data_IF_772714329739
#
_entry.id   IF_772714329739
#
_cell.length_a   1.000
_cell.length_b   1.000
_cell.length_c   1.000
_cell.angle_alpha   90.00
_cell.angle_beta   90.00
_cell.angle_gamma   90.00
#
_symmetry.space_group_name_H-M   'P 1'
#
loop_
_entity.id
_entity.type
_entity.pdbx_description
1 polymer ?
#
# COMPACT_ATOMS: atom_id res chain seq x y z
N UNK A 1 -16.12 -4.31 -11.68
CA UNK A 1 -15.60 -4.55 -10.21
C UNK A 1 -14.79 -6.28 -10.26
N UNK A 2 -13.78 -5.59 -9.21
CA UNK A 2 -12.97 -6.84 -9.58
C UNK A 2 -13.04 -7.39 -8.03
N UNK A 3 -12.95 -9.21 -7.71
CA UNK A 3 -13.36 -9.61 -6.30
C UNK A 3 -12.39 -10.65 -6.65
N UNK A 4 -11.78 -11.12 -5.33
CA UNK A 4 -10.85 -12.14 -5.05
C UNK A 4 -10.91 -12.37 -3.23
N UNK A 5 -11.22 -13.73 -3.44
CA UNK A 5 -11.88 -14.10 -2.06
C UNK A 5 -10.66 -15.37 -1.61
N UNK A 6 -9.99 -15.19 -0.79
CA UNK A 6 -8.84 -15.89 -0.40
C UNK A 6 -7.67 -15.40 -1.12
N UNK A 7 -7.03 -14.24 -1.03
CA UNK A 7 -5.63 -14.32 -2.01
C UNK A 7 -5.08 -14.89 -1.50
N UNK A 8 -4.24 -15.43 -2.49
CA UNK A 8 -3.12 -16.23 -2.23
C UNK A 8 -1.98 -16.19 -2.39
N UNK A 9 -1.00 -16.01 -0.94
CA UNK A 9 0.14 -15.34 -0.77
C UNK A 9 0.90 -15.77 -1.77
N UNK A 10 2.26 -14.92 -2.43
CA UNK A 10 3.17 -15.29 -3.57
C UNK A 10 4.39 -15.06 -2.74
N UNK A 11 4.44 -13.89 -1.64
CA UNK A 11 5.54 -13.45 -0.98
C UNK A 11 7.08 -11.94 -2.23
N UNK A 12 6.39 -11.79 -2.99
CA UNK A 12 6.99 -11.40 -4.13
C UNK A 12 6.38 -10.18 -4.40
N UNK A 13 5.33 -10.04 -4.39
CA UNK A 13 4.52 -8.65 -4.69
C UNK A 13 4.14 -8.63 -6.29
N UNK A 14 3.79 -9.70 -7.02
CA UNK A 14 4.50 -9.64 -8.24
C UNK A 14 2.93 -9.78 -8.65
N UNK A 15 2.51 -11.12 -8.28
CA UNK A 15 0.54 -11.27 -8.44
C UNK A 15 -0.67 -10.64 -7.40
N UNK A 16 -0.57 -9.62 -7.85
CA UNK A 16 -1.06 -8.21 -6.78
C UNK A 16 -2.53 -8.67 -7.15
N UNK A 17 -3.60 -8.08 -6.04
CA UNK A 17 -5.08 -8.01 -6.55
C UNK A 17 -5.15 -7.15 -7.61
N UNK A 18 -5.46 -7.69 -8.81
CA UNK A 18 -5.84 -6.73 -10.07
C UNK A 18 -7.24 -5.97 -9.85
N UNK A 19 -7.14 -4.42 -9.84
CA UNK A 19 -8.03 -3.67 -9.24
C UNK A 19 -8.80 -3.08 -10.95
N UNK A 20 -8.01 -2.76 -11.89
CA UNK A 20 -8.01 -2.48 -13.49
C UNK A 20 -7.05 -2.71 -14.56
N UNK A 21 -7.68 -3.70 -15.35
CA UNK A 21 -6.94 -4.03 -16.46
C UNK A 21 -8.20 -3.43 -18.05
N UNK A 22 -7.34 -2.52 -18.43
CA UNK A 22 -8.05 -2.20 -20.01
C UNK A 22 -7.33 -1.78 -20.84
N UNK A 23 -7.40 -1.85 -21.89
CA UNK A 23 -6.50 -1.68 -23.55
C UNK A 23 -7.43 -0.34 -24.21
N UNK A 24 -6.72 0.87 -24.61
CA UNK A 24 -7.32 1.72 -25.27
C UNK A 24 -6.75 2.92 -24.65
N UNK A 25 -7.34 4.46 -25.04
CA UNK A 25 -7.19 5.21 -24.51
C UNK A 25 -8.03 6.20 -23.33
N UNK A 26 -8.09 7.07 -22.24
CA UNK A 26 -8.67 7.43 -21.11
C UNK A 26 -7.66 7.91 -19.96
N UNK A 27 -8.38 7.69 -18.79
CA UNK A 27 -7.59 8.27 -17.77
C UNK A 27 -8.42 7.42 -16.56
N UNK A 28 -7.74 7.11 -15.56
CA UNK A 28 -8.40 6.85 -14.19
C UNK A 28 -9.19 7.37 -13.60
N UNK A 29 -10.16 7.40 -12.97
CA UNK A 29 -10.20 8.43 -11.87
C UNK A 29 -10.45 7.97 -10.25
N UNK A 30 -10.46 6.55 -10.20
CA UNK A 30 -10.64 6.25 -8.19
C UNK A 30 -11.04 4.96 -8.56
N UNK A 31 -11.02 4.43 -7.36
CA UNK A 31 -11.20 3.15 -6.75
C UNK A 31 -12.07 3.07 -5.43
N UNK A 32 -13.44 2.62 -5.25
CA UNK A 32 -13.61 2.36 -4.12
C UNK A 32 -13.56 0.72 -3.88
N UNK A 33 -12.63 0.77 -2.66
CA UNK A 33 -11.78 -1.08 -2.25
C UNK A 33 -12.47 -1.17 -0.81
N UNK A 34 -12.94 -2.61 -0.64
CA UNK A 34 -13.35 -3.24 0.29
C UNK A 34 -12.72 -4.51 0.25
N UNK A 35 -11.96 -4.44 2.08
CA UNK A 35 -11.16 -5.60 2.14
C UNK A 35 -12.00 -6.02 3.53
N UNK A 36 -11.89 -7.16 3.33
CA UNK A 36 -12.35 -8.33 4.97
C UNK A 36 -11.27 -9.02 5.08
N UNK A 37 -10.47 -8.38 6.08
CA UNK A 37 -9.30 -9.30 6.51
C UNK A 37 -9.19 -9.81 8.35
N UNK A 38 -9.33 -11.08 7.94
CA UNK A 38 -9.19 -11.87 8.93
C UNK A 38 -7.93 -12.83 9.39
N UNK A 39 -7.05 -12.32 8.60
CA UNK A 39 -5.34 -13.13 9.51
C UNK A 39 -4.97 -12.15 11.04
N UNK A 40 -5.17 -11.30 11.35
CA UNK A 40 -4.94 -10.66 12.50
C UNK A 40 -3.57 -10.07 12.33
N UNK A 41 -2.96 -9.77 11.44
CA UNK A 41 -2.45 -8.55 10.90
C UNK A 41 -2.75 -7.25 10.69
N UNK A 42 -1.76 -6.52 10.49
CA UNK A 42 -1.75 -5.32 10.04
C UNK A 42 -1.76 -5.70 8.45
N UNK A 43 -3.10 -4.78 7.32
CA UNK A 43 -2.86 -5.50 6.22
C UNK A 43 -2.78 -4.35 4.83
N UNK A 44 -2.49 -3.15 5.77
CA UNK A 44 -2.09 -1.96 4.84
C UNK A 44 -0.78 -1.58 3.80
N UNK A 45 0.35 -2.50 4.64
CA UNK A 45 1.60 -2.65 3.69
C UNK A 45 1.54 -2.57 2.17
N UNK A 46 0.59 -3.17 1.62
CA UNK A 46 0.35 -3.65 0.29
C UNK A 46 0.57 -2.10 -0.55
N UNK A 47 1.65 -2.28 -1.37
CA UNK A 47 1.82 -0.93 -2.27
C UNK A 47 1.02 -1.18 -3.54
N UNK A 48 0.62 -0.24 -4.19
CA UNK A 48 -0.49 0.07 -5.38
C UNK A 48 0.38 0.38 -6.19
N UNK A 49 0.56 -0.27 -7.37
CA UNK A 49 1.28 -0.09 -8.53
C UNK A 49 0.50 0.10 -9.78
N UNK A 50 0.87 0.63 -10.68
CA UNK A 50 0.53 1.12 -11.85
C UNK A 50 0.88 1.30 -13.09
N UNK A 51 1.10 0.38 -14.06
CA UNK A 51 1.54 0.44 -15.41
C UNK A 51 0.99 0.69 -16.43
N UNK A 52 2.10 1.85 -17.13
CA UNK A 52 0.60 2.42 -17.99
C UNK A 52 1.69 2.32 -19.22
N UNK A 53 0.51 2.18 -20.63
CA UNK A 53 1.22 2.14 -21.91
C UNK A 53 1.56 0.62 -21.92
N UNK A 54 2.89 0.46 -22.48
CA UNK A 54 4.00 -0.35 -22.70
C UNK A 54 5.02 -0.79 -21.55
N UNK A 55 4.58 -0.16 -20.50
CA UNK A 55 5.55 -0.09 -18.97
C UNK A 55 5.94 -1.57 -18.52
N UNK A 56 7.05 -2.34 -18.66
CA UNK A 56 7.37 -3.42 -17.95
C UNK A 56 7.74 -3.69 -15.95
N UNK A 57 8.04 -2.22 -15.79
CA UNK A 57 7.73 -1.52 -13.92
C UNK A 57 6.73 -0.55 -14.01
N UNK A 58 6.15 -0.62 -12.70
CA UNK A 58 4.78 0.53 -12.50
C UNK A 58 6.00 1.80 -12.47
N UNK A 59 5.44 3.06 -13.21
CA UNK A 59 5.91 4.01 -13.03
C UNK A 59 5.40 4.74 -11.58
N UNK A 60 4.27 4.81 -11.54
CA UNK A 60 3.81 5.16 -9.92
C UNK A 60 3.60 3.48 -9.32
N UNK A 61 4.18 3.60 -8.35
CA UNK A 61 4.44 2.48 -7.21
C UNK A 61 4.70 2.77 -5.97
N UNK A 62 3.59 2.81 -5.57
CA UNK A 62 3.25 3.18 -4.28
C UNK A 62 4.10 2.72 -2.88
N UNK A 63 3.49 3.10 -1.71
CA UNK A 63 4.35 2.53 -0.40
C UNK A 63 3.37 2.04 0.58
N UNK A 64 1.74 1.98 0.16
CA UNK A 64 1.00 0.72 0.97
C UNK A 64 -0.32 1.02 0.83
N UNK A 65 -1.19 0.55 1.11
CA UNK A 65 -2.46 0.90 0.73
C UNK A 65 -3.08 2.08 1.93
N UNK A 66 -2.53 1.98 3.49
CA UNK A 66 -3.10 3.48 3.77
C UNK A 66 -2.39 4.24 3.37
N UNK A 67 -1.10 4.31 2.67
CA UNK A 67 -0.79 5.98 1.82
C UNK A 67 -2.03 6.10 1.06
N UNK A 68 -1.98 4.87 0.30
CA UNK A 68 -2.90 5.15 -1.39
C UNK A 68 -4.51 6.37 -0.73
N UNK A 69 -4.87 5.57 0.22
CA UNK A 69 -6.32 5.93 1.13
C UNK A 69 -6.01 7.09 1.78
N UNK A 70 -4.87 7.99 1.90
CA UNK A 70 -4.01 9.12 2.57
C UNK A 70 -4.44 8.86 4.06
N UNK A 71 -3.80 7.90 4.49
CA UNK A 71 -3.39 7.31 6.01
C UNK A 71 -1.79 7.57 6.16
N UNK A 72 -1.95 7.25 7.69
CA UNK A 72 -0.30 6.78 7.66
C UNK A 72 -0.71 6.22 9.07
N UNK A 73 0.30 5.11 9.52
CA UNK A 73 0.18 4.41 10.76
C UNK A 73 -0.84 3.92 11.03
N UNK A 74 -1.70 3.53 10.35
CA UNK A 74 -2.78 2.18 10.43
C UNK A 74 -3.81 3.43 9.93
N UNK A 75 -5.25 2.92 9.94
CA UNK A 75 -6.26 3.54 9.15
C UNK A 75 -7.05 4.15 10.34
N UNK A 76 -8.35 4.67 9.53
CA UNK A 76 -9.10 5.87 10.66
C UNK A 76 -10.59 5.77 9.85
N UNK A 77 -11.47 5.96 10.22
CA UNK A 77 -12.69 6.43 9.99
C UNK A 77 -12.73 8.13 9.49
N UNK A 78 -12.63 8.41 7.92
CA UNK A 78 -12.67 9.94 7.93
C UNK A 78 -12.95 10.06 6.46
N UNK A 79 -13.65 10.91 6.07
CA UNK A 79 -14.60 11.46 4.90
C UNK A 79 -14.19 12.56 4.37
N UNK A 80 -13.52 12.86 3.46
CA UNK A 80 -13.24 14.01 2.41
C UNK A 80 -13.84 13.83 1.07
N UNK A 81 -13.71 15.03 0.12
CA UNK A 81 -14.62 14.63 -1.22
C UNK A 81 -13.67 13.86 -2.30
N UNK A 82 -12.73 13.69 -2.16
CA UNK A 82 -11.72 13.04 -2.70
C UNK A 82 -10.96 11.52 -1.73
N UNK A 83 -11.18 11.18 -1.03
CA UNK A 83 -10.63 10.40 -0.09
C UNK A 83 -11.02 10.17 0.98
N UNK A 84 -11.17 8.92 1.49
CA UNK A 84 -11.74 8.23 2.84
C UNK A 84 -12.06 7.00 2.94
N UNK A 85 -12.24 6.67 4.51
CA UNK A 85 -12.01 5.03 4.76
C UNK A 85 -13.78 5.22 5.66
N UNK A 86 -14.41 4.64 5.04
CA UNK A 86 -16.10 4.78 5.50
C UNK A 86 -16.44 3.45 6.50
N UNK A 87 -15.52 2.66 6.54
CA UNK A 87 -16.30 0.95 7.14
C UNK A 87 -14.65 1.05 7.84
N UNK A 88 -14.27 0.87 8.92
CA UNK A 88 -13.21 0.36 9.21
C UNK A 88 -13.48 -0.48 11.22
N UNK A 89 -13.38 -1.97 11.13
CA UNK A 89 -13.65 -2.29 11.98
C UNK A 89 -12.19 -2.34 13.09
N UNK A 90 -10.78 -2.46 12.27
CA UNK A 90 -9.99 -2.23 13.56
C UNK A 90 -8.90 -2.53 12.26
N UNK A 91 -7.42 -2.19 12.30
CA UNK A 91 -6.30 -2.46 11.98
C UNK A 91 -5.65 -3.84 11.30
N UNK A 92 -6.40 -4.44 12.35
CA UNK A 92 -5.83 -6.46 12.03
C UNK A 92 -6.98 -7.47 12.25
N UNK A 93 -8.12 -6.75 11.54
CA UNK A 93 -9.43 -7.50 11.56
C UNK A 93 -10.50 -7.39 11.19
N UNK A 94 -11.43 -7.83 10.45
CA UNK A 94 -12.82 -7.04 10.20
C UNK A 94 -12.82 -6.40 8.98
N UNK A 95 -14.07 -5.45 8.43
CA UNK A 95 -14.12 -4.83 7.40
C UNK A 95 -13.67 -3.60 7.02
N UNK A 96 -12.94 -3.32 5.73
CA UNK A 96 -11.98 -1.90 5.61
C UNK A 96 -12.65 -1.67 4.39
N UNK A 97 -13.50 -0.30 4.01
CA UNK A 97 -13.92 0.32 3.23
C UNK A 97 -13.90 1.60 2.76
N UNK A 98 -12.41 1.90 1.95
CA UNK A 98 -12.28 2.94 1.61
C UNK A 98 -12.39 3.39 0.04
N UNK A 99 -12.01 4.74 -0.10
CA UNK A 99 -12.10 5.27 -1.31
C UNK A 99 -10.77 6.31 -1.92
N UNK A 100 -10.96 6.48 -3.21
CA UNK A 100 -9.93 7.67 -3.16
C UNK A 100 -10.63 8.17 -5.22
N UNK A 101 -10.54 9.10 -4.92
CA UNK A 101 -11.12 9.80 -6.74
C UNK A 101 -9.94 10.99 -6.75
N UNK A 102 -9.44 10.38 -8.24
CA UNK A 102 -7.93 10.88 -8.83
C UNK A 102 -8.59 12.37 -9.44
N UNK A 103 -9.74 13.34 -9.52
CA UNK A 103 -10.69 14.06 -9.66
C UNK A 103 -9.53 15.40 -10.48
N UNK A 104 -8.60 15.54 -9.28
CA UNK A 104 -7.73 17.02 -10.28
C UNK A 104 -6.48 16.44 -10.99
N UNK A 105 -6.12 15.04 -10.75
CA UNK A 105 -4.49 14.70 -11.06
C UNK A 105 -4.95 13.52 -11.64
N UNK A 106 -6.22 12.62 -12.63
CA UNK A 106 -6.30 11.91 -13.33
C UNK A 106 -4.93 11.22 -13.93
N UNK A 107 -5.30 9.84 -13.65
CA UNK A 107 -3.88 8.70 -14.38
C UNK A 107 -4.31 8.67 -15.83
N UNK A 108 -3.70 9.41 -16.69
CA UNK A 108 -4.05 8.90 -17.89
C UNK A 108 -2.76 7.97 -18.90
N UNK A 109 -3.66 7.46 -19.65
CA UNK A 109 -3.39 6.02 -20.65
C UNK A 109 -3.22 6.12 -22.07
N UNK A 110 -2.90 5.69 -23.19
CA UNK A 110 -3.31 6.02 -24.76
C UNK A 110 -3.28 4.63 -25.11
N UNK A 111 -3.05 3.75 -24.45
CA UNK A 111 -2.82 2.26 -24.85
C UNK A 111 -3.25 1.50 -24.22
N UNK A 112 -3.03 1.31 -22.71
CA UNK A 112 -3.43 0.38 -21.63
C UNK A 112 -2.96 0.85 -20.48
N UNK A 113 -3.94 0.31 -19.52
CA UNK A 113 -3.62 0.84 -17.53
C UNK A 113 -3.88 -0.22 -17.20
N UNK A 114 -2.75 -1.27 -16.42
CA UNK A 114 -3.70 -1.67 -15.58
C UNK A 114 -2.93 -0.96 -14.25
N UNK A 115 -3.72 -1.51 -13.04
CA UNK A 115 -4.09 -0.86 -11.45
C UNK A 115 -3.64 -2.22 -10.57
N UNK A 116 -2.96 -2.26 -9.41
CA UNK A 116 -3.03 -3.51 -9.05
C UNK A 116 -2.84 -3.08 -7.33
N UNK A 117 -3.07 -3.80 -6.26
CA UNK A 117 -2.36 -3.64 -4.80
C UNK A 117 -1.79 -4.68 -3.99
N UNK A 118 -0.93 -4.72 -3.75
CA UNK A 118 -0.60 -5.98 -2.97
C UNK A 118 -1.43 -6.37 -1.85
N UNK A 119 -1.25 -7.94 -1.60
CA UNK A 119 -2.01 -7.96 -0.54
C UNK A 119 -1.50 -8.48 0.91
N UNK A 120 -1.17 -6.98 1.31
CA UNK A 120 -0.03 -6.31 2.28
C UNK A 120 0.92 -6.49 1.83
N UNK A 121 2.39 -6.58 2.82
CA UNK A 121 3.53 -6.15 2.10
C UNK A 121 4.04 -7.38 0.80
N UNK A 122 4.41 -7.39 -0.07
CA UNK A 122 4.88 -8.35 -1.23
C UNK A 122 3.57 -9.80 -1.09
N UNK A 123 2.60 -9.74 -1.16
CA UNK A 123 1.64 -10.70 -1.11
C UNK A 123 1.50 -11.76 0.21
N UNK A 124 1.60 -11.18 1.49
CA UNK A 124 2.12 -12.05 2.69
C UNK A 124 0.77 -12.31 3.27
N UNK A 125 -0.43 -11.63 2.71
CA UNK A 125 -1.34 -11.94 3.61
C UNK A 125 -2.72 -13.11 2.53
N UNK A 126 -3.80 -13.37 3.00
CA UNK A 126 -4.73 -13.80 2.23
C UNK A 126 -6.05 -13.73 2.85
N UNK A 127 -6.58 -12.50 2.43
CA UNK A 127 -8.17 -11.65 2.47
C UNK A 127 -8.94 -11.72 1.54
N UNK A 128 -10.18 -11.53 1.72
CA UNK A 128 -11.36 -10.86 0.58
C UNK A 128 -11.00 -9.70 0.64
N UNK A 129 -10.99 -9.48 -0.95
CA UNK A 129 -10.33 -8.18 -1.58
C UNK A 129 -11.66 -8.00 -2.29
N UNK A 130 -12.36 -6.64 -2.62
CA UNK A 130 -13.37 -6.30 -3.64
C UNK A 130 -12.79 -5.34 -4.10
N UNK A 131 -13.08 -4.47 -5.48
CA UNK A 131 -13.10 -3.07 -5.90
C UNK A 131 -13.79 -3.04 -6.84
N UNK A 132 -14.32 -1.50 -6.89
CA UNK A 132 -15.18 -0.86 -7.84
C UNK A 132 -13.90 0.14 -8.50
N UNK A 133 -13.47 0.21 -9.67
CA UNK A 133 -12.31 0.97 -10.11
C UNK A 133 -13.21 2.04 -11.40
N UNK A 134 -13.41 3.31 -11.36
CA UNK A 134 -13.58 3.78 -12.32
C UNK A 134 -12.46 4.67 -13.12
N UNK A 135 -13.59 4.84 -14.44
CA UNK A 135 -12.43 5.45 -15.13
C UNK A 135 -13.12 6.06 -16.58
N UNK A 136 -12.36 6.79 -17.22
CA UNK A 136 -13.30 7.25 -18.45
C UNK A 136 -12.26 6.40 -19.95
N UNK A 137 -12.97 6.10 -20.78
CA UNK A 137 -12.66 5.69 -21.96
C UNK A 137 -13.04 6.36 -23.53
N UNK A 138 -12.23 6.57 -24.30
CA UNK A 138 -12.53 6.51 -25.45
C UNK A 138 -13.29 4.97 -26.64
N UNK A 139 -14.29 5.55 -26.86
CA UNK A 139 -14.28 4.37 -28.19
C UNK A 139 -13.47 3.94 -29.03
N UNK A 140 -13.67 2.72 -29.64
CA UNK A 140 -14.47 1.93 -28.80
C UNK A 140 -13.93 1.08 -27.71
N UNK A 141 -14.44 0.68 -26.69
CA UNK A 141 -14.57 -0.18 -25.54
C UNK A 141 -14.56 -1.39 -25.94
N UNK A 142 -13.42 -2.00 -25.12
CA UNK A 142 -13.83 -3.42 -25.47
C UNK A 142 -15.01 -3.83 -23.99
N UNK A 143 -15.96 -5.04 -24.05
CA UNK A 143 -17.07 -4.73 -23.35
C UNK A 143 -16.32 -5.46 -21.83
N UNK A 144 -16.50 -4.74 -20.61
CA UNK A 144 -16.23 -5.69 -19.42
C UNK A 144 -16.97 -5.78 -19.00
N UNK A 145 -16.84 -7.59 -18.80
CA UNK A 145 -17.10 -8.66 -17.69
C UNK A 145 -17.62 -8.12 -16.65
N UNK A 146 -18.94 -8.19 -16.77
CA UNK A 146 -19.65 -8.22 -15.48
C UNK A 146 -19.82 -9.29 -14.50
N UNK A 147 -19.14 -9.44 -13.55
CA UNK A 147 -19.73 -10.42 -12.50
C UNK A 147 -20.95 -10.60 -12.67
N UNK A 148 -21.43 -12.19 -12.16
CA UNK A 148 -23.13 -12.37 -11.71
C UNK A 148 -23.26 -11.74 -10.33
N UNK A 149 -24.68 -11.93 -10.22
CA UNK A 149 -25.21 -10.46 -9.23
C UNK A 149 -24.39 -11.54 -8.03
N UNK A 150 -25.07 -12.72 -7.80
CA UNK A 150 -24.48 -13.83 -6.52
C UNK A 150 -22.90 -13.39 -6.40
N UNK A 151 -22.17 -13.10 -7.26
CA UNK A 151 -20.53 -12.60 -7.08
C UNK A 151 -20.48 -11.38 -6.17
N UNK A 152 -21.13 -10.57 -6.45
CA UNK A 152 -21.60 -9.01 -6.30
C UNK A 152 -22.12 -8.83 -4.85
N UNK A 153 -22.62 -9.92 -4.45
CA UNK A 153 -23.36 -9.53 -3.64
C UNK A 153 -22.47 -9.55 -1.82
N UNK A 154 -22.22 -8.73 -1.23
CA UNK A 154 -21.60 -8.15 0.04
C UNK A 154 -21.34 -10.05 0.85
N UNK A 155 -20.18 -9.85 1.56
CA UNK A 155 -19.63 -11.14 2.16
C UNK A 155 -20.33 -11.11 3.41
N UNK A 156 -21.05 -11.81 4.27
CA UNK A 156 -22.17 -12.23 5.11
C UNK A 156 -20.90 -11.43 6.23
N UNK A 157 -21.27 -10.32 7.00
CA UNK A 157 -20.56 -10.73 8.07
C UNK A 157 -20.60 -10.90 9.27
N UNK A 158 -20.12 -12.19 9.54
CA UNK A 158 -19.70 -13.01 10.79
C UNK A 158 -19.62 -12.26 11.47
N UNK A 159 -19.81 -12.42 13.13
CA UNK A 159 -19.37 -11.84 14.11
C UNK A 159 -18.41 -12.46 14.83
N UNK A 160 -17.92 -14.25 14.33
CA UNK A 160 -17.83 -14.92 14.74
C UNK A 160 -16.69 -14.82 13.23
N UNK A 161 -16.36 -14.24 12.91
CA UNK A 161 -14.78 -14.30 12.18
C UNK A 161 -13.84 -15.64 12.60
N UNK A 162 -14.20 -16.82 11.67
CA UNK A 162 -13.32 -17.74 12.09
C UNK A 162 -11.42 -17.38 12.50
N UNK A 163 -11.63 -17.65 13.58
CA UNK A 163 -9.55 -17.37 13.86
C UNK A 163 -9.03 -18.19 12.62
N UNK A 164 -8.29 -17.65 12.23
CA UNK A 164 -7.76 -17.41 10.54
C UNK A 164 -7.36 -18.75 9.89
N UNK A 165 -8.95 -18.81 9.64
CA UNK A 165 -9.45 -20.36 8.93
C UNK A 165 -8.36 -20.90 8.12
N UNK A 166 -7.75 -19.71 6.87
CA UNK A 166 -6.84 -20.26 5.97
C UNK A 166 -5.17 -19.71 6.81
N UNK A 167 -5.02 -20.58 7.51
CA UNK A 167 -3.38 -20.89 7.18
C UNK A 167 -3.23 -21.58 6.02
N UNK A 168 -3.06 -20.84 4.89
CA UNK A 168 -2.91 -21.30 3.34
C UNK A 168 -1.76 -22.37 3.47
N UNK A 169 -1.53 -23.47 3.45
CA UNK A 169 -0.27 -24.47 3.64
C UNK A 169 0.68 -23.82 2.72
N UNK A 170 1.48 -23.14 3.65
CA UNK A 170 2.58 -22.83 2.14
C UNK A 170 3.26 -23.83 1.26
N UNK A 171 3.49 -23.87 0.45
CA UNK A 171 4.31 -24.60 -0.23
C UNK A 171 5.58 -24.41 -0.01
N UNK A 172 6.59 -25.37 -0.10
CA UNK A 172 7.90 -25.70 0.21
C UNK A 172 8.31 -24.18 -0.56
N UNK A 173 8.32 -23.96 -1.55
CA UNK A 173 8.42 -22.70 -2.54
C UNK A 173 8.26 -21.15 -1.98
N UNK A 174 7.03 -21.16 -1.22
CA UNK A 174 6.70 -20.05 -0.29
C UNK A 174 7.46 -19.75 0.72
N UNK A 175 7.36 -21.36 1.88
CA UNK A 175 8.26 -21.30 2.78
C UNK A 175 9.47 -20.41 2.72
N UNK A 176 10.12 -21.04 1.51
CA UNK A 176 11.39 -20.45 1.10
C UNK A 176 11.42 -18.88 0.79
N UNK A 177 10.67 -18.98 0.32
CA UNK A 177 10.38 -16.83 -0.45
C UNK A 177 9.78 -16.53 0.75
N UNK A 178 9.18 -16.76 2.01
CA UNK A 178 9.17 -16.12 3.22
C UNK A 178 10.37 -16.21 4.11
N UNK A 179 11.24 -17.29 4.47
CA UNK A 179 12.33 -17.25 5.30
C UNK A 179 13.74 -16.45 4.21
N UNK A 180 13.78 -16.56 3.14
CA UNK A 180 14.61 -15.35 2.15
C UNK A 180 14.36 -13.87 2.58
N UNK A 181 12.81 -13.39 2.27
CA UNK A 181 12.24 -12.60 2.65
C UNK A 181 12.72 -11.61 4.17
N UNK A 182 12.51 -13.18 4.86
CA UNK A 182 12.61 -12.61 6.38
C UNK A 182 14.63 -12.43 6.81
N UNK A 183 15.17 -13.04 6.41
CA UNK A 183 16.30 -12.98 6.04
C UNK A 183 16.93 -11.63 5.85
N UNK A 184 16.59 -11.52 4.69
CA UNK A 184 16.71 -9.95 3.74
C UNK A 184 16.47 -8.90 4.64
N UNK A 185 14.83 -9.06 5.08
CA UNK A 185 14.68 -8.06 6.05
C UNK A 185 15.57 -7.71 7.34
N UNK A 186 15.95 -8.78 7.84
CA UNK A 186 16.82 -9.04 9.19
C UNK A 186 18.84 -8.03 8.77
N UNK A 187 18.60 -8.29 7.76
CA UNK A 187 19.62 -8.11 7.06
C UNK A 187 19.54 -6.30 7.04
N UNK A 188 19.01 -5.66 6.28
CA UNK A 188 18.36 -4.35 6.02
C UNK A 188 18.22 -3.58 7.57
N UNK A 189 17.42 -4.19 8.17
CA UNK A 189 17.40 -3.53 9.68
C UNK A 189 19.09 -3.36 10.03
N UNK A 190 19.65 -4.38 9.96
CA UNK A 190 21.22 -4.42 10.50
C UNK A 190 22.21 -3.12 9.85
N UNK A 191 22.40 -3.50 8.58
CA UNK A 191 22.67 -2.03 8.12
C UNK A 191 21.94 -0.92 7.79
N UNK A 192 20.81 -0.68 7.94
CA UNK A 192 20.22 0.52 8.35
C UNK A 192 20.15 1.22 10.17
N UNK A 193 20.18 -0.01 11.05
CA UNK A 193 20.68 0.88 12.34
C UNK A 193 22.13 1.00 12.33
N UNK A 194 23.14 0.74 11.60
CA UNK A 194 24.85 1.60 11.19
C UNK A 194 24.42 2.09 10.60
N UNK A 195 23.50 2.88 9.39
CA UNK A 195 23.89 4.07 8.60
C UNK A 195 23.07 5.30 9.19
N UNK A 196 22.24 4.58 10.67
CA UNK A 196 21.98 5.36 11.46
C UNK A 196 22.89 5.94 12.76
N UNK A 197 23.40 5.28 12.89
CA UNK A 197 24.96 5.56 13.84
C UNK A 197 25.83 5.70 13.42
N UNK A 198 26.10 5.68 12.26
CA UNK A 198 27.34 6.61 11.25
C UNK A 198 26.97 7.49 11.29
N UNK A 199 25.39 7.87 10.82
CA UNK A 199 25.39 9.63 10.63
C UNK A 199 25.00 10.24 11.60
N UNK A 200 24.52 9.96 13.11
CA UNK A 200 24.74 10.60 14.33
C UNK A 200 26.14 10.56 14.66
N UNK A 201 27.04 10.04 14.39
CA UNK A 201 28.41 10.13 14.31
C UNK A 201 28.78 11.36 13.91
N UNK A 202 28.69 11.25 12.44
CA UNK A 202 29.04 12.26 11.56
C UNK A 202 28.48 13.45 11.95
N UNK A 203 26.93 13.92 12.54
CA UNK A 203 26.33 15.08 13.00
C UNK A 203 26.27 15.05 14.21
N UNK A 204 27.25 14.52 15.32
CA UNK A 204 27.56 14.78 16.88
C UNK A 204 28.01 15.95 16.66
N UNK A 205 28.34 17.45 17.31
CA UNK A 205 28.89 18.42 17.35
C UNK A 205 30.36 18.00 17.90
N UNK A 206 31.53 18.08 17.19
CA UNK A 206 32.97 18.07 17.51
C UNK A 206 33.39 19.31 19.06
N UNK A 207 33.51 18.44 19.94
CA UNK A 207 33.57 18.72 21.19
C UNK A 207 34.84 20.35 21.16
N UNK A 208 35.51 20.71 19.88
CA UNK A 208 35.86 21.73 19.26
C UNK A 208 35.04 22.23 18.79
N UNK A 209 34.24 22.55 17.79
CA UNK A 209 33.35 23.13 17.43
C UNK A 209 32.36 24.07 18.50
N UNK A 210 31.99 23.06 19.29
CA UNK A 210 31.05 23.62 20.56
C UNK A 210 32.10 24.82 21.43
N UNK A 211 33.69 24.20 21.78
CA UNK A 211 33.97 25.08 22.11
C UNK A 211 34.44 26.51 21.24
N UNK A 212 34.24 26.59 20.59
CA UNK A 212 35.10 27.95 19.22
C UNK A 212 33.29 28.74 19.33
N UNK A 213 32.62 28.18 19.41
CA UNK A 213 31.10 28.71 19.21
C UNK A 213 30.75 29.71 20.32
N UNK A 214 31.01 28.91 21.54
CA UNK A 214 30.69 29.12 23.46
C UNK A 214 31.96 30.23 23.03
N UNK A 215 32.98 30.35 22.81
CA UNK A 215 34.31 31.54 22.19
C UNK A 215 33.83 32.66 21.26
N UNK A 216 33.40 32.24 20.39
CA UNK A 216 32.50 33.53 19.70
C UNK A 216 31.52 34.29 20.11
N UNK A 217 30.35 33.50 20.93
CA UNK A 217 28.97 34.07 21.39
C UNK A 217 29.92 35.17 22.72
N UNK A 218 30.53 34.15 23.09
CA UNK A 218 31.06 35.26 24.28
C UNK A 218 31.96 36.22 24.18
N UNK A 219 32.79 36.72 23.01
CA UNK A 219 33.61 37.98 22.26
C UNK A 219 32.50 38.76 21.69
N UNK A 220 31.33 37.93 21.26
CA UNK A 220 30.15 39.15 20.71
C UNK A 220 29.48 40.15 21.89
N UNK A 221 28.92 39.47 23.26
CA UNK A 221 28.35 39.57 24.22
C UNK A 221 29.34 40.62 24.96
N UNK A 222 30.75 40.48 25.34
CA UNK A 222 31.40 41.47 25.84
C UNK A 222 31.99 42.50 24.78
N UNK A 223 31.46 42.56 23.75
CA UNK A 223 31.77 44.36 22.61
C UNK A 223 30.00 44.83 22.75
N UNK A 224 29.32 44.39 23.46
CA UNK A 224 28.41 44.95 23.55
C UNK A 224 28.32 46.12 24.84
N UNK A 225 28.91 45.75 25.88
CA UNK A 225 28.95 46.36 26.72
C UNK A 225 30.12 47.50 27.12
#
# INVERSE_FOLDING_TARGET
MSLEVNSVPNFDGKENFLMLDTKGRGHYVGCNLSVLHFQGSWWGEGDDMILIDDEEEPSINGTGAEDYFNHAWGMQRNQSPYNGTIMHDGDTKGYQVSYRFHLTDPIHFKKHIQISMEHGHANHLSDDWSCTAYWYQAAPVTSVTIQPVEERIPLKRTFDIPKPAHQVELTPEMQEAYRSRNERMEKFKVEKAEQIRLNAARTAPSETGNKELAHKVKKEFDKEK
#
